data_IF_463000668279
#
_entry.id   IF_463000668279
#
_cell.length_a   1.000
_cell.length_b   1.000
_cell.length_c   1.000
_cell.angle_alpha   90.00
_cell.angle_beta   90.00
_cell.angle_gamma   90.00
#
_symmetry.space_group_name_H-M   'P 1'
#
loop_
_entity.id
_entity.type
_entity.pdbx_description
1 polymer ?
#
# COMPACT_ATOMS: atom_id res chain seq x y z
N UNK A 1 9.02 7.74 -0.64
CA UNK A 1 8.14 8.97 0.16
C UNK A 1 6.78 8.77 -1.32
N UNK A 2 5.41 8.97 -0.93
CA UNK A 2 4.49 9.20 -1.76
C UNK A 2 3.81 11.05 -1.30
N UNK A 3 3.43 11.86 -2.26
CA UNK A 3 3.04 12.97 -1.77
C UNK A 3 1.46 13.54 -3.07
N UNK A 4 0.36 13.11 -2.07
CA UNK A 4 -0.83 13.54 -3.28
C UNK A 4 -1.04 15.34 -2.31
N UNK A 5 -1.20 16.11 -3.31
CA UNK A 5 -1.90 17.61 -2.70
C UNK A 5 -3.08 17.59 -3.98
N UNK A 6 -3.79 18.15 -2.96
CA UNK A 6 -5.47 18.59 -3.59
C UNK A 6 -6.07 17.92 -4.86
N UNK A 7 -5.67 16.17 -4.52
CA UNK A 7 -6.07 15.47 -5.78
C UNK A 7 -7.68 15.44 -5.68
N UNK A 8 -8.15 15.50 -6.68
CA UNK A 8 -10.24 15.16 -6.91
C UNK A 8 -10.16 14.51 -7.75
N UNK A 9 -11.12 13.31 -8.11
CA UNK A 9 -10.86 12.42 -9.14
C UNK A 9 -12.79 12.55 -9.75
N UNK A 10 -13.47 12.75 -10.85
CA UNK A 10 -14.58 12.71 -11.32
C UNK A 10 -14.79 11.90 -12.71
N UNK A 11 -15.65 10.90 -12.12
CA UNK A 11 -16.25 9.99 -13.36
C UNK A 11 -17.22 10.53 -13.83
N UNK A 12 -17.69 10.28 -15.27
CA UNK A 12 -18.51 10.53 -16.05
C UNK A 12 -19.39 9.24 -16.69
N UNK A 13 -20.85 9.33 -16.27
CA UNK A 13 -21.69 8.38 -16.68
C UNK A 13 -22.74 8.90 -17.18
N UNK A 14 -22.40 9.40 -18.62
CA UNK A 14 -23.27 9.59 -19.44
C UNK A 14 -23.40 11.25 -19.30
N UNK A 15 -24.61 11.91 -19.09
CA UNK A 15 -24.87 13.46 -18.50
C UNK A 15 -23.85 13.42 -17.31
N UNK A 16 -24.26 12.04 -16.28
CA UNK A 16 -23.97 12.48 -14.65
C UNK A 16 -22.31 12.42 -14.33
N UNK A 17 -22.11 13.72 -14.17
CA UNK A 17 -20.43 13.82 -13.02
C UNK A 17 -21.00 12.88 -11.85
N UNK A 18 -19.99 12.21 -11.33
CA UNK A 18 -20.17 11.95 -10.13
C UNK A 18 -18.95 12.08 -9.89
N UNK A 19 -18.33 12.85 -8.80
CA UNK A 19 -17.36 13.40 -7.97
C UNK A 19 -16.80 12.18 -6.89
N UNK A 20 -16.04 11.41 -6.84
CA UNK A 20 -15.63 10.66 -6.62
C UNK A 20 -14.49 10.97 -5.19
N UNK A 21 -13.56 11.58 -5.19
CA UNK A 21 -12.17 11.48 -4.35
C UNK A 21 -12.63 13.99 -4.45
N UNK A 22 -12.52 14.24 -3.62
CA UNK A 22 -12.09 15.61 -3.46
C UNK A 22 -11.39 16.04 -2.25
N UNK A 23 -10.58 17.05 -2.61
CA UNK A 23 -9.56 17.77 -1.83
C UNK A 23 -8.39 16.59 -1.01
N UNK A 24 -8.08 15.70 -1.51
CA UNK A 24 -7.11 14.34 -0.69
C UNK A 24 -6.18 14.88 -0.78
N UNK A 25 -5.50 15.59 0.27
CA UNK A 25 -3.66 15.43 0.84
C UNK A 25 -3.16 14.59 1.67
N UNK A 26 -2.25 13.74 0.95
CA UNK A 26 -1.56 12.74 1.80
C UNK A 26 -0.21 12.98 1.77
N UNK A 27 0.35 12.58 2.47
CA UNK A 27 1.82 12.01 2.59
C UNK A 27 2.57 11.21 3.18
N UNK A 28 3.40 10.45 2.61
CA UNK A 28 3.80 8.81 3.16
C UNK A 28 5.44 8.98 3.24
N UNK A 29 5.90 8.98 4.07
CA UNK A 29 7.74 9.22 4.27
C UNK A 29 8.18 8.11 3.84
N UNK A 30 9.23 7.92 3.65
CA UNK A 30 10.00 6.84 3.27
C UNK A 30 10.34 5.71 4.43
N UNK A 31 9.82 4.25 3.70
CA UNK A 31 9.88 3.56 4.75
C UNK A 31 8.53 3.46 5.96
N UNK A 32 7.95 4.11 5.55
CA UNK A 32 6.50 4.16 6.14
C UNK A 32 5.25 3.07 5.83
N UNK A 33 4.70 2.53 6.69
CA UNK A 33 3.81 2.16 6.55
C UNK A 33 2.34 2.21 6.52
N UNK A 34 1.99 3.12 5.81
CA UNK A 34 -0.05 3.94 5.97
C UNK A 34 -0.79 2.88 5.72
N UNK A 35 -1.85 3.14 6.03
CA UNK A 35 -3.33 2.57 5.38
C UNK A 35 -4.31 3.23 5.94
N UNK A 36 -4.98 3.44 4.11
CA UNK A 36 -6.03 4.02 4.30
C UNK A 36 -7.40 2.88 4.70
N UNK A 37 -8.27 3.34 5.79
CA UNK A 37 -9.34 2.91 5.91
C UNK A 37 -10.73 3.56 5.34
N UNK A 38 -11.67 2.90 5.35
CA UNK A 38 -13.02 3.46 4.75
C UNK A 38 -13.85 2.24 4.04
N UNK A 39 -15.15 3.00 3.79
CA UNK A 39 -16.13 1.96 3.35
C UNK A 39 -16.08 1.53 1.98
N UNK A 40 -16.85 0.02 1.87
CA UNK A 40 -16.71 -0.09 0.23
C UNK A 40 -17.48 0.48 -0.58
N UNK A 41 -16.55 0.98 -1.61
CA UNK A 41 -17.66 2.11 -2.94
C UNK A 41 -17.20 3.45 -1.89
N UNK A 42 -16.52 4.10 -0.76
CA UNK A 42 -15.80 5.16 -0.29
C UNK A 42 -15.02 5.76 -1.70
N UNK A 43 -14.24 4.92 -2.66
CA UNK A 43 -13.37 5.60 -3.69
C UNK A 43 -11.76 4.82 -3.24
N UNK A 44 -11.58 3.64 -2.20
CA UNK A 44 -10.12 3.56 -1.97
C UNK A 44 -9.28 3.21 -3.11
N UNK A 45 -10.32 2.56 -3.64
CA UNK A 45 -9.52 1.54 -4.87
C UNK A 45 -9.07 2.59 -5.96
N UNK A 46 -9.76 3.87 -5.90
CA UNK A 46 -9.35 4.99 -7.08
C UNK A 46 -8.08 6.37 -6.54
N UNK A 47 -8.55 5.72 -5.09
CA UNK A 47 -7.25 7.07 -4.46
C UNK A 47 -5.85 5.85 -4.69
N UNK A 48 -5.33 4.56 -4.43
CA UNK A 48 -4.42 4.11 -4.36
C UNK A 48 -4.11 3.50 -5.81
N UNK A 49 -5.19 3.79 -7.12
CA UNK A 49 -5.16 3.85 -8.61
C UNK A 49 -4.56 5.54 -8.68
N UNK A 50 -4.49 6.73 -8.31
CA UNK A 50 -4.33 7.62 -9.08
C UNK A 50 -2.53 8.07 -7.75
N UNK A 51 -3.02 7.15 -6.61
CA UNK A 51 -1.39 7.30 -5.98
C UNK A 51 -0.15 6.53 -6.51
N UNK A 52 -0.51 5.43 -7.73
CA UNK A 52 0.50 4.41 -8.33
C UNK A 52 0.96 4.70 -9.25
N UNK A 53 -0.30 6.01 -9.81
CA UNK A 53 -0.02 6.35 -11.64
C UNK A 53 -0.33 5.86 -12.27
N UNK A 54 -1.90 4.50 -11.96
CA UNK A 54 -2.50 3.91 -12.89
C UNK A 54 -3.17 4.45 -13.72
N UNK A 55 -3.85 5.82 -12.66
CA UNK A 55 -5.38 6.91 -13.06
C UNK A 55 -4.58 8.06 -12.90
N UNK A 56 -5.09 8.76 -14.04
CA UNK A 56 -4.20 10.63 -13.72
C UNK A 56 -5.60 11.48 -12.60
N UNK A 57 -5.40 12.68 -11.51
CA UNK A 57 -6.10 12.76 -11.23
C UNK A 57 -6.81 14.26 -12.38
N UNK A 58 -8.13 14.16 -12.00
CA UNK A 58 -8.82 15.47 -12.48
C UNK A 58 -8.08 17.02 -12.10
N UNK A 59 -7.87 16.90 -10.63
CA UNK A 59 -7.64 18.05 -9.82
C UNK A 59 -6.35 17.69 -9.03
N UNK A 60 -4.99 18.52 -8.90
CA UNK A 60 -3.90 18.60 -8.12
C UNK A 60 -3.16 17.61 -8.97
N UNK A 61 -2.01 17.07 -7.95
CA UNK A 61 -0.80 16.71 -8.36
C UNK A 61 -0.52 15.09 -7.53
N UNK A 62 0.39 14.39 -7.90
CA UNK A 62 0.91 13.11 -7.36
C UNK A 62 2.06 13.08 -7.39
N UNK A 63 3.47 12.85 -6.61
CA UNK A 63 4.68 12.65 -6.53
C UNK A 63 4.72 11.17 -5.82
N UNK A 64 5.55 10.68 -6.04
CA UNK A 64 6.18 9.12 -6.06
C UNK A 64 7.63 8.94 -6.28
N UNK A 65 8.47 8.85 -4.89
CA UNK A 65 9.69 9.12 -5.59
C UNK A 65 10.27 10.32 -5.61
N UNK A 66 9.66 11.69 -5.29
CA UNK A 66 10.48 12.57 -5.50
C UNK A 66 9.97 13.21 -6.67
N UNK A 67 9.49 12.49 -7.83
CA UNK A 67 8.88 12.49 -9.12
C UNK A 67 7.37 12.76 -9.54
N UNK A 68 7.38 13.95 -10.46
CA UNK A 68 5.57 13.32 -10.92
C UNK A 68 5.20 12.02 -11.01
N UNK A 69 4.25 11.63 -11.07
CA UNK A 69 3.73 10.15 -11.57
C UNK A 69 3.11 10.56 -12.90
N UNK A 70 3.58 9.93 -13.90
CA UNK A 70 3.44 9.75 -15.31
C UNK A 70 3.32 8.58 -15.77
N UNK A 71 2.59 7.30 -14.40
CA UNK A 71 2.44 5.84 -15.17
C UNK A 71 2.65 5.52 -13.95
N UNK A 72 2.98 4.20 -13.66
CA UNK A 72 3.41 3.16 -12.30
C UNK A 72 5.19 3.67 -11.99
N UNK A 73 6.02 4.13 -11.28
CA UNK A 73 6.93 4.08 -11.48
C UNK A 73 7.83 2.83 -11.57
N UNK A 74 9.11 2.52 -11.76
CA UNK A 74 10.03 1.64 -11.92
C UNK A 74 10.82 1.00 -10.73
N UNK A 75 10.45 2.11 -9.43
CA UNK A 75 10.39 1.55 -8.12
C UNK A 75 9.43 1.28 -7.16
N UNK A 76 8.24 1.13 -7.68
CA UNK A 76 6.91 0.96 -7.24
C UNK A 76 6.26 -0.50 -7.82
N UNK A 77 5.64 -1.20 -6.53
CA UNK A 77 4.62 -2.62 -7.20
C UNK A 77 3.58 -2.64 -6.46
N UNK A 78 2.42 -3.31 -7.37
CA UNK A 78 1.43 -2.70 -7.04
C UNK A 78 0.56 -4.84 -7.12
N UNK A 79 -0.02 -4.25 -5.71
CA UNK A 79 -0.74 -5.86 -5.33
C UNK A 79 -2.13 -5.69 -5.10
N UNK A 80 -2.69 -6.07 -6.47
CA UNK A 80 -4.22 -5.84 -6.44
C UNK A 80 -5.42 -6.88 -6.14
N UNK A 81 -6.49 -6.89 -5.20
CA UNK A 81 -7.35 -7.35 -4.78
C UNK A 81 -7.75 -8.60 -5.98
N UNK A 82 -7.56 -8.61 -7.06
CA UNK A 82 -7.64 -9.98 -7.67
C UNK A 82 -6.87 -10.31 -8.37
N UNK A 83 -5.44 -10.41 -7.20
CA UNK A 83 -3.91 -11.17 -7.68
C UNK A 83 -3.87 -10.73 -8.78
N UNK A 84 -4.43 -10.09 -10.14
CA UNK A 84 -4.10 -10.08 -11.45
C UNK A 84 -2.91 -11.12 -12.00
N UNK A 85 -3.34 -12.36 -11.87
CA UNK A 85 -2.28 -13.36 -12.19
C UNK A 85 -2.88 -13.52 -13.61
N UNK A 86 -1.66 -13.99 -14.39
CA UNK A 86 -1.97 -14.13 -15.97
C UNK A 86 -2.44 -16.02 -15.95
N UNK A 87 -3.76 -16.31 -16.28
CA UNK A 87 -4.18 -17.35 -15.99
C UNK A 87 -3.37 -18.82 -16.76
N UNK A 88 -2.53 -18.18 -17.72
CA UNK A 88 -1.83 -19.33 -18.93
C UNK A 88 -0.57 -19.11 -18.51
N UNK A 89 -0.53 -18.44 -17.36
CA UNK A 89 1.17 -18.93 -16.48
C UNK A 89 1.04 -19.80 -15.35
N UNK A 90 2.25 -20.61 -14.92
CA UNK A 90 2.47 -20.85 -13.67
C UNK A 90 2.84 -19.78 -12.73
N UNK A 91 2.57 -20.43 -11.65
CA UNK A 91 3.34 -19.24 -10.44
C UNK A 91 4.65 -18.61 -10.95
N UNK A 92 5.50 -19.55 -11.03
CA UNK A 92 7.27 -19.19 -11.55
C UNK A 92 6.71 -18.08 -12.89
N UNK A 93 6.20 -18.45 -13.88
CA UNK A 93 5.98 -18.26 -15.10
C UNK A 93 5.46 -16.28 -14.84
N UNK A 94 4.26 -16.37 -13.29
CA UNK A 94 3.84 -15.31 -13.24
C UNK A 94 5.07 -14.01 -12.66
N UNK A 95 5.72 -14.71 -11.85
CA UNK A 95 6.76 -13.73 -10.87
C UNK A 95 8.02 -13.43 -11.85
N UNK A 96 8.58 -14.42 -12.87
CA UNK A 96 9.26 -14.19 -13.67
C UNK A 96 9.48 -12.92 -14.78
N UNK A 97 7.85 -13.33 -15.53
CA UNK A 97 7.68 -11.90 -16.18
C UNK A 97 8.07 -10.51 -15.50
N UNK A 98 7.58 -10.42 -14.22
CA UNK A 98 8.17 -9.34 -13.51
C UNK A 98 9.55 -8.78 -13.42
N UNK A 99 10.06 -10.15 -13.07
CA UNK A 99 11.63 -10.09 -13.19
C UNK A 99 12.31 -9.38 -14.57
N UNK A 100 11.61 -10.43 -15.77
CA UNK A 100 12.17 -9.68 -16.59
C UNK A 100 11.91 -8.35 -17.41
N UNK A 101 10.71 -8.00 -16.84
CA UNK A 101 10.23 -6.58 -17.35
C UNK A 101 11.71 -5.58 -16.33
N UNK A 102 11.94 -5.76 -15.22
CA UNK A 102 12.66 -5.27 -14.24
C UNK A 102 13.63 -5.11 -14.55
N UNK A 103 14.71 -6.35 -15.13
CA UNK A 103 16.19 -7.06 -14.90
C UNK A 103 16.20 -7.58 -16.35
N UNK A 104 16.00 -6.55 -17.12
CA UNK A 104 16.09 -6.87 -18.53
C UNK A 104 17.51 -7.72 -19.38
N UNK A 105 18.82 -7.47 -18.39
CA UNK A 105 20.05 -7.56 -18.53
C UNK A 105 20.35 -8.97 -18.12
N UNK A 106 19.65 -9.79 -17.20
CA UNK A 106 19.91 -10.85 -16.24
C UNK A 106 19.81 -11.77 -17.36
N UNK A 107 20.78 -13.17 -17.30
CA UNK A 107 20.27 -14.24 -18.09
C UNK A 107 18.60 -15.09 -17.48
N UNK A 108 18.42 -15.83 -18.53
CA UNK A 108 16.96 -16.26 -17.67
C UNK A 108 17.48 -17.60 -16.72
N UNK A 109 18.58 -17.96 -16.38
CA UNK A 109 18.41 -18.57 -15.57
C UNK A 109 18.52 -17.75 -13.91
N UNK A 110 19.27 -16.66 -14.69
CA UNK A 110 19.27 -15.95 -13.14
C UNK A 110 17.54 -14.98 -12.70
N UNK A 111 16.98 -14.88 -13.82
CA UNK A 111 15.76 -14.66 -13.78
C UNK A 111 14.82 -15.57 -13.16
N UNK A 112 15.04 -16.99 -13.55
CA UNK A 112 14.55 -18.14 -13.40
C UNK A 112 14.81 -18.35 -11.47
N UNK A 113 16.22 -18.30 -11.30
CA UNK A 113 16.44 -18.65 -9.60
C UNK A 113 16.16 -17.55 -8.77
N UNK A 114 16.34 -16.21 -9.31
CA UNK A 114 15.22 -15.04 -8.35
C UNK A 114 14.11 -15.03 -8.50
N UNK A 115 12.91 -15.46 -9.29
CA UNK A 115 11.75 -15.67 -9.08
C UNK A 115 11.44 -17.19 -8.23
N UNK A 116 12.04 -18.07 -8.77
CA UNK A 116 12.00 -19.44 -7.74
C UNK A 116 12.42 -18.85 -6.11
N UNK A 117 13.07 -18.25 -5.47
CA UNK A 117 13.61 -17.63 -4.26
C UNK A 117 12.78 -16.78 -3.98
N UNK A 118 11.94 -15.77 -4.67
CA UNK A 118 10.52 -15.16 -4.14
C UNK A 118 9.30 -15.61 -3.62
N UNK A 119 9.54 -16.83 -4.75
CA UNK A 119 7.93 -18.09 -4.35
C UNK A 119 8.65 -18.70 -3.13
N UNK A 120 9.65 -19.21 -2.64
CA UNK A 120 10.33 -19.85 -1.47
C UNK A 120 9.80 -19.12 -0.62
N UNK A 121 10.31 -17.94 -0.59
CA UNK A 121 10.27 -16.42 0.60
C UNK A 121 8.55 -16.77 0.88
N UNK A 122 7.41 -16.77 0.26
CA UNK A 122 6.00 -16.93 0.46
C UNK A 122 6.07 -18.47 0.64
N UNK A 123 6.51 -19.29 0.81
CA UNK A 123 6.13 -20.79 1.13
C UNK A 123 5.82 -21.56 -0.09
N UNK A 124 5.92 -20.86 -1.37
CA UNK A 124 5.50 -22.09 -2.21
C UNK A 124 6.56 -22.48 -3.31
N UNK A 125 7.65 -22.89 -2.70
CA UNK A 125 8.30 -23.98 -3.62
C UNK A 125 8.03 -25.03 -4.26
N UNK A 126 6.93 -25.60 -3.45
CA UNK A 126 6.48 -26.87 -3.83
C UNK A 126 5.57 -26.70 -5.30
N UNK A 127 5.03 -25.15 -5.07
CA UNK A 127 3.96 -24.99 -6.14
C UNK A 127 4.63 -24.24 -7.68
N UNK A 128 5.66 -24.13 -8.04
CA UNK A 128 6.01 -23.16 -9.21
C UNK A 128 5.47 -23.72 -10.33
N UNK A 129 4.93 -24.85 -10.54
CA UNK A 129 4.90 -25.05 -12.12
C UNK A 129 2.88 -24.81 -11.87
N UNK A 130 2.21 -24.78 -11.18
CA UNK A 130 0.82 -24.73 -10.98
C UNK A 130 0.52 -23.45 -11.29
N UNK A 131 -0.60 -23.26 -12.48
CA UNK A 131 -0.82 -22.22 -12.86
C UNK A 131 -2.35 -21.57 -12.12
N UNK A 132 -3.09 -20.57 -12.36
CA UNK A 132 -3.94 -19.67 -11.02
C UNK A 132 -5.00 -20.64 -10.95
N UNK A 133 -5.63 -21.50 -11.71
CA UNK A 133 -6.69 -22.22 -11.56
C UNK A 133 -6.46 -23.74 -10.84
N UNK A 134 -4.88 -23.97 -9.90
CA UNK A 134 -4.56 -24.85 -9.78
C UNK A 134 -4.33 -24.53 -8.00
N UNK A 135 -4.43 -23.15 -7.66
CA UNK A 135 -4.00 -22.30 -6.57
C UNK A 135 -5.36 -22.47 -5.79
N UNK A 136 -4.85 -22.09 -4.37
CA UNK A 136 -5.70 -22.11 -3.55
C UNK A 136 -5.86 -20.46 -3.58
N UNK A 137 -6.94 -19.70 -2.95
CA UNK A 137 -7.29 -18.16 -3.01
C UNK A 137 -5.71 -17.63 -2.11
N UNK A 138 -5.18 -18.20 -1.05
CA UNK A 138 -4.58 -17.78 -0.05
C UNK A 138 -3.06 -18.00 -1.25
N UNK A 139 -2.47 -19.08 -1.72
CA UNK A 139 -1.61 -19.57 -3.05
C UNK A 139 -1.93 -18.67 -4.10
N UNK A 140 -2.92 -17.83 -5.02
CA UNK A 140 -2.68 -17.42 -5.49
C UNK A 140 -2.68 -15.50 -4.93
N UNK A 141 -3.13 -15.14 -3.53
CA UNK A 141 -2.12 -14.06 -2.99
C UNK A 141 -0.77 -14.21 -3.08
N UNK A 142 -0.33 -15.05 -2.56
CA UNK A 142 1.19 -15.55 -2.11
C UNK A 142 1.96 -15.30 -3.60
N UNK A 143 1.41 -15.70 -4.28
CA UNK A 143 2.27 -15.59 -6.27
C UNK A 143 2.08 -14.04 -5.90
N UNK A 144 0.77 -13.50 -6.10
CA UNK A 144 0.92 -12.02 -6.61
C UNK A 144 2.05 -11.48 -5.52
N UNK A 145 2.02 -11.34 -4.07
CA UNK A 145 2.94 -10.42 -2.95
C UNK A 145 4.47 -11.53 -3.75
N UNK A 146 4.96 -12.52 -4.05
CA UNK A 146 6.20 -12.92 -4.79
C UNK A 146 6.27 -11.75 -5.66
N UNK A 147 5.23 -11.87 -6.42
CA UNK A 147 5.47 -11.00 -8.06
C UNK A 147 6.09 -9.60 -7.58
N UNK A 148 5.33 -9.03 -6.51
CA UNK A 148 5.33 -7.58 -6.11
C UNK A 148 6.60 -7.25 -5.93
N UNK A 149 7.43 -8.58 -4.91
CA UNK A 149 8.59 -8.14 -3.97
C UNK A 149 10.00 -8.61 -4.81
N UNK A 150 9.67 -9.66 -5.78
CA UNK A 150 10.79 -9.77 -6.99
C UNK A 150 11.66 -8.86 -8.07
N UNK A 151 10.65 -7.66 -8.04
CA UNK A 151 11.10 -6.44 -8.49
C UNK A 151 12.36 -5.40 -7.61
N UNK A 152 11.96 -5.94 -6.33
CA UNK A 152 12.78 -5.26 -4.96
C UNK A 152 12.25 -3.82 -5.13
N UNK A 153 11.03 -3.72 -4.76
CA UNK A 153 10.40 -2.16 -4.72
C UNK A 153 10.62 -1.58 -3.42
N UNK A 154 10.79 -0.49 -3.70
CA UNK A 154 10.88 0.70 -2.87
C UNK A 154 9.98 1.35 -1.99
N UNK A 155 8.59 1.28 -2.89
CA UNK A 155 7.12 1.30 -2.56
C UNK A 155 6.06 0.34 -3.30
N UNK A 156 5.06 0.07 -2.38
CA UNK A 156 4.46 -1.10 -2.03
C UNK A 156 3.01 -0.29 -2.19
N UNK A 157 2.28 -0.66 -3.13
CA UNK A 157 0.85 -0.35 -3.18
C UNK A 157 0.07 -2.02 -3.18
N UNK A 158 -1.02 -1.59 -1.93
CA UNK A 158 -1.90 -2.73 -1.39
C UNK A 158 -3.35 -2.50 -1.78
N UNK A 159 -3.83 -3.15 -2.46
CA UNK A 159 -5.59 -2.77 -2.52
C UNK A 159 -6.09 -4.01 -2.17
N UNK A 160 -6.78 -3.97 -0.81
CA UNK A 160 -7.63 -5.17 -0.11
C UNK A 160 -7.03 -6.08 -0.32
N UNK A 161 -5.64 -6.47 0.12
CA UNK A 161 -4.37 -7.76 0.02
C UNK A 161 -4.99 -8.60 0.81
N UNK A 162 -6.16 -8.84 1.69
CA UNK A 162 -6.57 -9.94 2.27
C UNK A 162 -8.39 -10.26 2.38
N UNK A 163 -9.10 -9.55 1.78
CA UNK A 163 -10.09 -9.40 1.44
C UNK A 163 -10.77 -10.84 1.12
N UNK A 164 -10.47 -11.72 0.20
CA UNK A 164 -10.59 -12.58 -0.34
C UNK A 164 -9.79 -14.01 0.63
N UNK A 165 -9.66 -14.07 1.47
CA UNK A 165 -8.91 -15.22 2.39
C UNK A 165 -9.72 -15.66 3.10
N UNK A 166 -9.53 -17.02 4.02
CA UNK A 166 -10.29 -17.45 5.58
C UNK A 166 -8.99 -16.74 6.53
N UNK A 167 -9.97 -17.30 7.58
CA UNK A 167 -9.10 -16.26 8.79
C UNK A 167 -7.96 -16.47 8.88
N UNK A 168 -7.75 -17.91 9.03
CA UNK A 168 -5.82 -18.50 9.43
C UNK A 168 -4.82 -18.27 8.43
N UNK A 169 -5.34 -18.48 7.05
CA UNK A 169 -4.20 -17.94 6.09
C UNK A 169 -4.32 -16.36 6.02
N UNK A 170 -5.19 -15.69 6.36
CA UNK A 170 -5.36 -14.75 6.62
C UNK A 170 -4.20 -14.01 7.37
N UNK A 171 -4.21 -14.10 8.72
CA UNK A 171 -2.97 -13.99 9.69
C UNK A 171 -1.81 -14.35 9.28
N UNK A 172 -1.81 -15.46 8.70
CA UNK A 172 -0.47 -15.94 8.37
C UNK A 172 0.42 -14.56 7.00
N UNK A 173 -0.08 -14.64 6.00
CA UNK A 173 -0.05 -13.71 5.38
C UNK A 173 0.00 -12.28 6.01
N UNK A 174 -0.90 -12.13 6.52
CA UNK A 174 -0.53 -10.38 7.02
C UNK A 174 1.14 -10.54 8.43
N UNK A 175 1.30 -11.72 8.69
CA UNK A 175 2.33 -11.44 9.70
C UNK A 175 3.66 -11.89 8.87
N UNK A 176 3.76 -12.63 7.69
CA UNK A 176 4.51 -12.72 6.71
C UNK A 176 4.86 -11.47 5.91
N UNK A 177 3.77 -10.45 5.62
CA UNK A 177 3.77 -9.19 4.79
C UNK A 177 4.43 -8.36 5.89
N UNK A 178 4.23 -8.29 7.26
CA UNK A 178 4.59 -7.26 7.90
C UNK A 178 6.42 -7.59 7.84
N UNK A 179 7.06 -9.05 7.98
CA UNK A 179 8.18 -9.07 7.70
C UNK A 179 9.39 -9.02 7.04
N UNK A 180 8.01 -8.91 5.81
CA UNK A 180 9.09 -8.91 4.04
C UNK A 180 8.71 -6.97 4.20
N UNK A 181 8.10 -6.37 4.42
CA UNK A 181 8.44 -4.67 4.24
C UNK A 181 9.71 -4.52 4.94
N UNK A 182 9.65 -5.42 6.38
CA UNK A 182 10.29 -4.22 7.12
C UNK A 182 12.11 -5.61 6.98
N UNK A 183 11.95 -6.12 6.53
CA UNK A 183 13.71 -7.04 6.56
C UNK A 183 14.56 -6.36 5.46
N UNK A 184 14.15 -5.50 4.55
CA UNK A 184 14.89 -4.85 3.47
C UNK A 184 15.69 -4.22 4.08
N UNK A 185 17.12 -4.53 3.80
CA UNK A 185 18.05 -3.23 3.93
C UNK A 185 17.79 -1.99 4.15
N UNK A 186 16.58 -1.69 3.70
CA UNK A 186 16.14 -0.40 3.15
C UNK A 186 14.31 -1.03 3.57
N UNK A 187 13.92 -0.22 4.63
CA UNK A 187 12.33 -0.62 4.93
C UNK A 187 11.66 0.02 3.48
N UNK A 188 10.68 -0.69 3.02
CA UNK A 188 9.83 -0.81 2.01
C UNK A 188 8.79 0.61 2.64
N UNK A 189 8.55 1.47 1.75
CA UNK A 189 7.41 2.46 1.92
C UNK A 189 5.86 1.76 1.08
N UNK A 190 4.71 1.73 2.56
CA UNK A 190 3.53 1.14 2.30
C UNK A 190 2.59 1.94 1.91
N UNK A 191 1.42 1.95 1.24
CA UNK A 191 0.71 2.57 0.88
C UNK A 191 -0.58 1.37 0.71
N UNK A 192 -1.52 0.92 1.71
CA UNK A 192 -2.64 0.00 1.73
C UNK A 192 -4.02 0.58 2.04
N UNK A 193 -4.66 -0.02 1.25
CA UNK A 193 -6.20 0.32 1.46
C UNK A 193 -6.72 -0.87 1.57
N UNK A 194 -7.72 -0.64 2.95
CA UNK A 194 -8.20 -1.75 3.71
C UNK A 194 -10.08 -1.36 4.22
N UNK A 195 -11.00 -2.08 4.29
CA UNK A 195 -11.96 -1.79 4.66
C UNK A 195 -12.07 -2.98 6.25
N UNK A 196 -10.93 -3.18 6.39
CA UNK A 196 -10.38 -3.54 7.94
C UNK A 196 -9.58 -2.57 8.41
N UNK A 197 -10.21 -2.55 9.79
CA UNK A 197 -9.81 -1.36 10.92
C UNK A 197 -8.54 -1.84 11.52
N UNK A 198 -8.74 -3.91 12.00
CA UNK A 198 -7.98 -4.50 12.68
C UNK A 198 -6.66 -4.75 12.09
N UNK A 199 -6.69 -5.13 10.72
CA UNK A 199 -5.86 -4.93 9.71
C UNK A 199 -5.20 -4.11 9.76
N UNK A 200 -6.01 -2.99 9.58
CA UNK A 200 -5.01 -1.84 9.26
C UNK A 200 -3.66 -1.30 10.71
N UNK A 201 -4.69 -1.99 11.77
CA UNK A 201 -3.72 -1.49 13.63
C UNK A 201 -2.65 -2.59 13.54
N UNK A 202 -2.74 -3.64 12.65
CA UNK A 202 -1.70 -4.79 12.67
C UNK A 202 -0.57 -4.40 12.43
N UNK A 203 -0.93 -3.78 10.93
CA UNK A 203 0.40 -3.61 10.27
C UNK A 203 1.25 -2.32 9.31
N UNK A 204 -0.13 -1.13 10.00
CA UNK A 204 0.63 0.09 9.68
C UNK A 204 1.23 0.80 10.78
N UNK A 205 1.65 1.89 10.44
CA UNK A 205 2.73 2.69 11.50
C UNK A 205 1.87 4.14 11.62
N UNK A 206 0.85 4.26 10.33
CA UNK A 206 -0.11 5.08 10.32
C UNK A 206 -1.31 4.91 9.85
N UNK A 207 -2.81 5.23 10.42
CA UNK A 207 -4.12 4.91 9.66
C UNK A 207 -4.77 6.42 9.15
N UNK A 208 -5.31 6.51 8.05
CA UNK A 208 -5.94 7.40 7.28
C UNK A 208 -7.42 7.23 6.86
N UNK A 209 -8.40 7.71 7.73
CA UNK A 209 -9.58 7.39 7.47
C UNK A 209 -10.12 7.51 6.26
N UNK A 210 -10.66 7.40 5.47
CA UNK A 210 -11.70 8.11 4.06
C UNK A 210 -12.99 7.81 4.86
N UNK A 211 -13.65 9.16 4.38
CA UNK A 211 -14.96 9.54 4.79
C UNK A 211 -15.87 8.75 3.69
N UNK A 212 -17.03 8.51 3.74
CA UNK A 212 -17.99 8.09 3.23
C UNK A 212 -18.39 8.87 1.61
N UNK A 213 -18.06 8.14 0.27
CA UNK A 213 -18.87 8.84 -1.02
C UNK A 213 -20.38 9.71 -1.18
N UNK A 214 -20.67 10.08 -1.69
CA UNK A 214 -19.75 11.21 -2.76
C UNK A 214 -18.95 12.01 -1.93
N UNK A 215 -17.68 12.66 -2.97
CA UNK A 215 -16.76 13.77 -2.76
C UNK A 215 -16.09 13.00 -1.08
N UNK A 216 -15.43 12.34 -1.06
CA UNK A 216 -14.49 11.23 0.21
C UNK A 216 -13.48 12.22 0.18
N UNK A 217 -13.07 12.76 1.28
CA UNK A 217 -12.04 12.91 1.96
C UNK A 217 -11.45 12.43 2.77
N UNK A 218 -10.02 12.68 2.75
CA UNK A 218 -9.39 11.87 4.23
C UNK A 218 -9.86 12.82 5.10
N UNK A 219 -9.95 12.19 6.37
CA UNK A 219 -9.57 12.50 8.07
C UNK A 219 -8.55 12.88 8.44
N UNK A 220 -8.13 13.55 9.74
CA UNK A 220 -6.85 13.08 10.09
C UNK A 220 -6.34 11.65 10.61
N UNK A 221 -5.24 11.70 10.66
CA UNK A 221 -4.50 10.54 10.68
C UNK A 221 -4.42 10.05 12.08
N UNK A 222 -4.94 8.89 12.15
CA UNK A 222 -4.42 8.25 13.50
C UNK A 222 -2.63 7.30 14.05
N UNK A 223 -2.20 7.64 14.46
CA UNK A 223 -0.71 7.06 14.42
C UNK A 223 -1.16 5.70 15.49
N UNK A 224 -0.28 4.69 14.67
CA UNK A 224 -0.33 3.50 15.83
C UNK A 224 0.90 3.28 16.35
N UNK A 225 1.38 4.17 17.64
CA UNK A 225 2.14 3.97 18.16
C UNK A 225 2.35 2.21 19.17
N UNK A 226 2.28 1.43 18.47
CA UNK A 226 2.85 0.49 19.62
C UNK A 226 3.72 -0.83 18.28
N UNK A 227 4.52 -1.07 18.72
CA UNK A 227 6.04 -2.07 18.65
C UNK A 227 5.35 -3.12 17.27
N UNK A 228 6.50 -3.10 16.69
CA UNK A 228 6.56 -4.10 15.30
C UNK A 228 7.48 -5.29 15.72
N UNK A 229 7.24 -6.26 15.53
CA UNK A 229 6.25 -6.93 14.77
C UNK A 229 5.07 -7.15 15.61
N UNK A 230 3.67 -6.92 14.83
CA UNK A 230 2.14 -7.18 16.00
C UNK A 230 2.13 -8.47 16.24
N UNK A 231 1.30 -9.04 16.83
CA UNK A 231 0.86 -9.92 16.70
C UNK A 231 -1.14 -10.24 16.99
N UNK A 232 -2.04 -10.53 15.69
CA UNK A 232 -3.36 -10.34 16.16
C UNK A 232 -3.85 -10.65 17.77
N UNK A 233 -3.67 -11.70 18.43
CA UNK A 233 -3.41 -12.49 19.73
C UNK A 233 -3.79 -11.22 20.39
N UNK A 234 -2.25 -10.95 20.39
CA UNK A 234 -1.84 -9.75 21.64
C UNK A 234 -2.34 -8.37 21.45
N UNK A 235 -2.77 -8.10 20.47
CA UNK A 235 -3.80 -7.10 19.90
C UNK A 235 -5.18 -6.86 20.61
N UNK A 236 -5.46 -8.29 20.79
CA UNK A 236 -6.67 -8.00 21.27
C UNK A 236 -7.24 -7.97 22.22
N UNK A 237 -6.61 -7.49 23.66
CA UNK A 237 -6.83 -7.28 24.79
C UNK A 237 -6.29 -6.03 25.00
N UNK A 238 -5.13 -5.33 24.62
CA UNK A 238 -4.40 -4.38 24.12
C UNK A 238 -5.20 -2.84 24.75
N UNK A 239 -5.50 -2.41 25.52
CA UNK A 239 -6.12 -1.34 26.00
C UNK A 239 -5.78 0.53 24.98
N UNK A 240 -5.10 0.14 24.02
CA UNK A 240 -4.38 1.45 23.14
C UNK A 240 -5.08 0.81 22.19
N UNK A 241 -4.87 -0.34 21.71
CA UNK A 241 -5.64 -1.12 20.53
C UNK A 241 -7.14 -0.48 20.40
N UNK A 242 -7.80 -0.60 21.62
CA UNK A 242 -9.26 -0.12 21.29
C UNK A 242 -8.99 1.26 21.34
N UNK A 243 -8.54 2.08 21.88
CA UNK A 243 -8.74 3.62 22.12
C UNK A 243 -8.56 4.15 20.29
N UNK A 244 -7.24 3.10 19.73
CA UNK A 244 -6.53 3.40 18.13
C UNK A 244 -8.80 3.18 17.46
N UNK A 245 -8.79 1.94 17.90
CA UNK A 245 -9.98 1.47 17.56
C UNK A 245 -10.86 2.72 17.10
N UNK A 246 -11.44 2.95 18.30
CA UNK A 246 -12.40 3.83 18.46
C UNK A 246 -12.07 5.39 17.86
N UNK A 247 -11.09 5.73 17.81
CA UNK A 247 -10.81 6.95 17.02
C UNK A 247 -11.31 6.73 15.57
N UNK A 248 -10.56 5.47 15.07
CA UNK A 248 -10.86 5.54 13.65
C UNK A 248 -12.08 5.38 13.55
N UNK A 249 -12.99 4.63 14.24
CA UNK A 249 -14.54 4.28 13.60
C UNK A 249 -15.27 5.50 13.99
N UNK A 250 -15.17 6.06 14.81
CA UNK A 250 -15.47 7.72 15.23
C UNK A 250 -14.86 9.08 13.76
N UNK A 251 -13.79 8.62 13.16
CA UNK A 251 -13.46 9.35 12.04
C UNK A 251 -14.32 9.07 10.82
N UNK A 252 -14.72 7.62 10.67
CA UNK A 252 -15.54 7.36 9.79
C UNK A 252 -17.00 7.07 9.78
N UNK A 253 -17.91 7.20 11.05
CA UNK A 253 -18.84 7.46 11.34
C UNK A 253 -19.16 9.29 11.22
N UNK A 254 -17.98 9.97 11.35
CA UNK A 254 -18.53 11.62 10.73
C UNK A 254 -19.08 11.86 13.06
N UNK A 255 -18.55 10.77 13.69
CA UNK A 255 -18.99 11.40 15.01
C UNK A 255 -17.96 12.48 15.83
N UNK A 256 -16.78 12.93 14.88
CA UNK A 256 -15.98 13.60 15.37
C UNK A 256 -16.40 14.82 14.50
N UNK A 257 -17.46 15.64 15.01
CA UNK A 257 -17.98 17.00 14.03
C UNK A 257 -16.88 17.74 13.54
N UNK A 258 -17.03 18.49 12.63
CA UNK A 258 -16.70 19.94 12.18
C UNK A 258 -15.25 20.69 12.78
N UNK A 259 -14.48 19.64 13.98
CA UNK A 259 -13.82 21.06 14.46
C UNK A 259 -12.43 20.75 14.06
N UNK A 260 -12.08 19.98 12.85
CA UNK A 260 -10.61 19.71 12.31
C UNK A 260 -10.43 19.70 11.07
N UNK A 261 -10.91 20.55 10.07
CA UNK A 261 -10.89 20.61 8.54
C UNK A 261 -10.05 21.09 7.94
N UNK A 262 -8.36 21.23 8.76
CA UNK A 262 -7.39 21.08 8.24
C UNK A 262 -6.37 20.28 8.88
N UNK A 263 -5.91 19.41 7.61
CA UNK A 263 -4.62 19.15 7.90
C UNK A 263 -3.50 19.63 8.05
N UNK A 264 -2.56 19.23 9.53
CA UNK A 264 -1.70 19.67 9.51
C UNK A 264 -0.55 19.55 8.98
N UNK A 265 -0.61 20.21 7.68
CA UNK A 265 0.52 19.98 6.41
C UNK A 265 1.74 20.11 7.65
N UNK A 266 2.66 18.82 8.29
CA UNK A 266 4.13 19.00 8.38
C UNK A 266 4.80 19.58 7.12
N UNK A 267 4.97 20.83 7.51
CA UNK A 267 6.12 21.73 6.32
C UNK A 267 7.21 21.00 6.63
N UNK A 268 8.19 20.42 5.29
CA UNK A 268 9.26 20.06 5.46
C UNK A 268 10.39 20.61 6.01
N UNK A 269 11.37 19.68 6.68
CA UNK A 269 12.22 19.94 7.24
C UNK A 269 12.62 21.59 6.88
N UNK A 270 13.03 22.64 7.35
CA UNK A 270 14.02 23.23 6.76
C UNK A 270 15.59 22.98 6.77
N UNK A 271 15.54 22.88 5.35
CA UNK A 271 17.13 22.64 4.95
C UNK A 271 18.23 23.50 6.06
N UNK A 272 18.73 23.40 7.22
CA UNK A 272 19.76 24.24 7.73
C UNK A 272 20.47 24.16 6.78
N UNK A 273 21.42 25.12 6.46
CA UNK A 273 22.48 25.55 5.07
C UNK A 273 23.74 25.34 5.96
N UNK A 274 24.24 24.17 5.44
CA UNK A 274 25.75 24.07 5.51
C UNK A 274 26.47 25.09 5.89
N UNK A 275 27.21 25.45 7.26
CA UNK A 275 27.99 26.24 7.90
C UNK A 275 29.26 26.18 6.68
N UNK A 276 29.21 26.88 5.90
CA UNK A 276 30.89 26.48 4.91
C UNK A 276 31.61 27.27 6.51
N UNK A 277 32.99 26.95 6.86
CA UNK A 277 34.18 26.87 7.14
C UNK A 277 35.01 27.38 6.55
N UNK A 278 34.95 28.90 6.38
CA UNK A 278 36.20 29.14 5.61
C UNK A 278 37.56 29.17 6.49
N UNK A 279 38.30 28.28 6.33
CA UNK A 279 39.47 28.42 7.14
C UNK A 279 40.60 29.18 6.55
N UNK A 280 41.08 29.74 7.51
CA UNK A 280 42.35 30.73 7.24
C UNK A 280 43.35 30.27 6.85
N UNK A 281 44.54 30.96 5.81
CA UNK A 281 45.78 30.86 6.21
C UNK A 281 46.81 29.21 5.46
#
# INVERSE_FOLDING_TARGET
>A
MIELRNVAKVFQSGKVAREVLENINLFVDEGEFVSIVGYTGSGKSTLLSIACGLQAPDRGHVKVGGAATAGLSLHSSVVFQNYSLLPWFSALENVRLAVEGKFPTWSRLRQSQHSTRCLEMVGLGNALNKRPGQLSGGMRQRVAIARAFAVEPAILFLDEPFGALDALTRANLQQELSVLCRRAEKAVTVLMITNNVDEAILLSDRIVPLSRGPRATLASSVEVPLPQPRCAAELMHDEAVVRIRSRIVEALTGVLGEANRTPKVREPYAVVPAVVTEGES
#
